data_IF_689176543927
#
_entry.id   IF_689176543927
#
_cell.length_a   1.000
_cell.length_b   1.000
_cell.length_c   1.000
_cell.angle_alpha   90.00
_cell.angle_beta   90.00
_cell.angle_gamma   90.00
#
_symmetry.space_group_name_H-M   'P 1'
#
loop_
_entity.id
_entity.type
_entity.pdbx_description
1 polymer ?
#
# COMPACT_ATOMS: atom_id res chain seq x y z
N UNK A 1 -13.58 -13.39 -2.61
CA UNK A 1 -12.45 -14.00 -3.08
C UNK A 1 -11.65 -13.43 -1.41
N UNK A 2 -10.65 -14.63 -1.55
CA UNK A 2 -9.81 -14.50 -1.01
C UNK A 2 -8.28 -13.51 -0.71
N UNK A 3 -8.62 -12.43 -0.27
CA UNK A 3 -7.42 -11.52 -0.26
C UNK A 3 -5.63 -11.98 0.58
N UNK A 4 -4.88 -11.51 -0.10
CA UNK A 4 -3.24 -11.26 1.30
C UNK A 4 -3.41 -10.17 1.08
N UNK A 5 -3.59 -9.35 1.78
CA UNK A 5 -2.92 -7.81 1.90
C UNK A 5 -1.42 -7.87 2.92
N UNK A 6 -0.45 -7.61 2.16
CA UNK A 6 1.02 -7.35 2.90
C UNK A 6 1.55 -6.18 3.14
N UNK A 7 2.27 -5.96 4.41
CA UNK A 7 2.68 -4.49 4.77
C UNK A 7 1.32 -4.14 4.87
N UNK A 8 0.04 -4.11 5.63
CA UNK A 8 -0.77 -3.35 5.62
C UNK A 8 -1.36 -2.20 6.20
N UNK A 9 -0.41 -2.03 6.76
CA UNK A 9 -0.15 -0.71 7.81
C UNK A 9 -1.88 -0.44 8.61
N UNK A 10 -2.19 0.97 8.40
CA UNK A 10 -3.62 0.83 9.15
C UNK A 10 -4.90 0.79 7.94
N UNK A 11 -4.73 -0.40 6.60
CA UNK A 11 -5.58 -0.64 5.93
C UNK A 11 -6.04 0.80 5.28
N UNK A 12 -5.07 1.57 4.33
CA UNK A 12 -5.47 2.76 3.35
C UNK A 12 -6.25 1.50 2.64
N UNK A 13 -5.24 1.10 2.00
CA UNK A 13 -6.01 0.48 0.59
C UNK A 13 -7.04 -0.79 0.57
N UNK A 14 -7.70 -0.74 2.02
CA UNK A 14 -8.51 -1.79 2.51
C UNK A 14 -9.58 -1.35 2.66
N UNK A 15 -9.80 -0.22 3.16
CA UNK A 15 -11.04 0.75 3.12
C UNK A 15 -12.05 0.39 2.39
N UNK A 16 -12.29 0.39 1.21
CA UNK A 16 -13.35 0.62 0.50
C UNK A 16 -13.57 -1.18 -0.40
N UNK A 17 -12.77 -1.78 0.21
CA UNK A 17 -13.11 -3.43 0.09
C UNK A 17 -14.48 -3.79 0.32
N UNK A 18 -14.92 -4.39 -0.61
CA UNK A 18 -16.66 -4.94 -0.10
C UNK A 18 -16.50 -6.67 -0.72
N UNK A 19 -17.55 -7.73 -0.13
CA UNK A 19 -17.52 -8.59 0.00
C UNK A 19 -16.17 -9.56 -0.32
N UNK A 20 -15.39 -9.66 0.71
CA UNK A 20 -13.79 -9.78 0.30
C UNK A 20 -13.61 -10.88 1.77
N UNK A 21 -12.67 -11.76 1.54
CA UNK A 21 -12.36 -12.34 3.05
C UNK A 21 -11.03 -11.98 2.65
N UNK A 22 -9.94 -11.25 4.05
CA UNK A 22 -8.76 -10.23 4.28
C UNK A 22 -8.15 -10.87 4.89
N UNK A 23 -6.91 -11.31 4.29
CA UNK A 23 -5.91 -11.96 5.60
C UNK A 23 -4.89 -10.68 5.58
N UNK A 24 -4.47 -9.59 6.57
CA UNK A 24 -3.52 -8.75 6.37
C UNK A 24 -2.07 -9.31 7.55
N UNK A 25 -0.90 -8.49 6.80
CA UNK A 25 0.21 -8.94 7.69
C UNK A 25 0.54 -7.43 8.00
N UNK A 26 1.13 -7.37 9.19
CA UNK A 26 1.73 -5.90 9.93
C UNK A 26 2.68 -6.50 11.30
N UNK A 27 3.81 -6.14 10.73
CA UNK A 27 5.19 -6.58 11.72
C UNK A 27 4.71 -5.78 13.25
N UNK A 28 4.02 -4.52 13.41
CA UNK A 28 3.88 -3.25 13.95
C UNK A 28 2.78 -3.56 14.75
N UNK A 29 3.21 -4.46 15.96
CA UNK A 29 1.97 -4.58 16.82
C UNK A 29 0.88 -3.08 17.23
N UNK A 30 1.34 -2.32 17.21
CA UNK A 30 0.49 -0.99 17.63
C UNK A 30 -0.53 -0.52 16.31
N UNK A 31 0.61 -1.20 15.14
CA UNK A 31 -0.56 -0.24 13.83
C UNK A 31 -1.64 -1.57 13.66
N UNK A 32 -1.26 -3.14 13.98
CA UNK A 32 -1.75 -4.15 13.62
C UNK A 32 -3.37 -3.87 14.30
N UNK A 33 -2.83 -3.61 15.81
CA UNK A 33 -4.19 -2.95 16.31
C UNK A 33 -4.97 -2.03 15.98
N UNK A 34 -4.65 -0.77 15.39
CA UNK A 34 -4.85 -0.36 14.76
C UNK A 34 -6.61 -0.72 13.59
N UNK A 35 -5.15 -1.21 12.47
CA UNK A 35 -5.96 -1.88 11.51
C UNK A 35 -7.31 -3.16 12.12
N UNK A 36 -7.07 -3.89 13.17
CA UNK A 36 -8.20 -4.21 13.52
C UNK A 36 -9.18 -3.98 14.45
N UNK A 37 -9.40 -2.85 14.87
CA UNK A 37 -10.54 -2.03 15.08
C UNK A 37 -11.10 -0.86 14.32
N UNK A 38 -10.45 -0.77 13.10
CA UNK A 38 -10.98 -0.85 11.13
C UNK A 38 -11.81 -1.85 10.63
N UNK A 39 -10.84 -3.12 10.83
CA UNK A 39 -11.63 -3.92 10.40
C UNK A 39 -11.59 -5.86 11.33
N UNK A 40 -12.54 -5.16 11.95
CA UNK A 40 -12.78 -6.12 12.96
C UNK A 40 -12.92 -7.62 12.36
N UNK A 41 -13.14 -7.99 10.84
CA UNK A 41 -13.82 -8.96 10.14
C UNK A 41 -12.60 -9.50 9.78
N UNK A 42 -11.51 -8.94 9.18
CA UNK A 42 -10.57 -8.57 8.85
C UNK A 42 -9.51 -10.03 9.40
N UNK A 43 -8.61 -11.30 9.15
CA UNK A 43 -7.45 -12.06 9.81
C UNK A 43 -6.54 -11.01 9.76
N UNK A 44 -6.07 -10.62 10.89
CA UNK A 44 -4.56 -9.95 10.97
C UNK A 44 -3.73 -10.43 11.62
N UNK A 45 -2.26 -11.13 10.66
CA UNK A 45 -1.33 -11.87 11.29
C UNK A 45 -0.14 -10.50 11.32
N UNK A 46 0.43 -10.70 12.89
CA UNK A 46 1.61 -10.15 13.04
C UNK A 46 2.67 -10.59 12.73
N UNK A 47 3.37 -10.35 12.16
CA UNK A 47 4.68 -10.56 11.70
C UNK A 47 5.67 -10.09 10.49
N UNK A 48 6.22 -11.19 10.10
CA UNK A 48 7.24 -10.29 8.63
C UNK A 48 6.47 -10.22 7.53
N UNK A 49 6.18 -9.66 6.89
CA UNK A 49 4.79 -10.08 5.64
C UNK A 49 6.07 -10.77 4.21
N UNK A 50 6.90 -10.52 4.07
CA UNK A 50 7.81 -11.32 3.10
C UNK A 50 8.11 -12.74 3.34
N UNK A 51 8.09 -13.14 4.93
CA UNK A 51 8.48 -14.50 5.05
C UNK A 51 6.92 -14.91 4.88
N UNK A 52 5.87 -14.65 5.24
CA UNK A 52 4.39 -15.01 5.26
C UNK A 52 4.07 -15.44 3.96
N UNK A 53 4.38 -13.79 3.03
CA UNK A 53 4.47 -14.26 1.31
C UNK A 53 4.83 -15.54 1.10
N UNK A 54 5.67 -15.83 1.53
CA UNK A 54 6.80 -16.92 1.02
C UNK A 54 6.30 -18.05 1.37
N UNK A 55 5.67 -18.49 2.04
CA UNK A 55 4.85 -19.78 2.61
C UNK A 55 3.40 -19.85 2.38
N UNK A 56 3.29 -18.56 2.41
CA UNK A 56 1.36 -18.39 1.95
C UNK A 56 0.45 -18.05 1.03
N UNK A 57 1.79 -17.75 -0.22
CA UNK A 57 1.09 -16.82 -1.25
C UNK A 57 -0.24 -18.26 -2.31
N UNK A 58 0.13 -19.47 -2.40
CA UNK A 58 -0.88 -20.16 -2.90
C UNK A 58 -2.45 -20.00 -2.57
N UNK A 59 -2.80 -19.97 -1.39
CA UNK A 59 -3.53 -19.61 -0.38
C UNK A 59 -4.62 -18.99 -1.06
N UNK A 60 -4.28 -18.09 -1.40
CA UNK A 60 -5.01 -16.50 -1.75
C UNK A 60 -5.32 -16.11 -3.74
N UNK A 61 -6.50 -15.55 -3.56
CA UNK A 61 -6.98 -15.13 -5.41
C UNK A 61 -6.54 -14.20 -5.91
N UNK A 62 -5.80 -12.87 -4.43
CA UNK A 62 -5.82 -11.63 -4.99
C UNK A 62 -4.60 -11.56 -3.79
N UNK A 63 -2.89 -10.91 -4.08
CA UNK A 63 -2.13 -10.73 -3.25
C UNK A 63 -1.65 -8.83 -3.55
N UNK A 64 -2.13 -8.34 -2.70
CA UNK A 64 -1.65 -6.89 -2.27
C UNK A 64 -0.26 -6.74 -1.48
N UNK A 65 0.73 -6.31 -2.27
CA UNK A 65 1.93 -6.28 -1.18
C UNK A 65 2.40 -4.71 -1.47
N UNK A 66 2.54 -3.88 -0.37
CA UNK A 66 2.90 -2.43 -0.21
C UNK A 66 4.38 -2.64 0.53
N UNK A 67 5.93 -3.07 0.05
CA UNK A 67 6.96 -3.18 1.46
C UNK A 67 7.58 -1.95 1.30
N UNK A 68 8.64 -2.05 2.39
CA UNK A 68 8.72 -0.40 3.13
C UNK A 68 9.49 0.43 1.83
N UNK A 69 8.72 1.71 2.25
CA UNK A 69 9.25 2.40 0.77
C UNK A 69 10.30 3.84 1.41
N UNK A 70 10.60 4.00 2.71
CA UNK A 70 11.57 4.59 3.23
C UNK A 70 12.98 4.15 2.89
N UNK A 71 13.48 3.36 1.86
CA UNK A 71 15.04 2.98 1.43
C UNK A 71 14.85 3.12 0.25
N UNK A 72 13.79 3.79 -0.47
CA UNK A 72 13.16 3.74 -2.09
C UNK A 72 12.74 5.69 -2.18
N UNK A 73 12.39 6.08 -1.53
CA UNK A 73 11.58 7.37 -1.78
C UNK A 73 12.70 8.35 -2.25
N UNK A 74 12.51 9.28 -3.31
CA UNK A 74 12.52 10.18 -3.60
C UNK A 74 12.83 11.00 -2.68
N UNK A 75 11.74 11.65 -1.77
CA UNK A 75 11.97 12.72 -0.70
C UNK A 75 13.04 12.13 0.59
N UNK A 76 13.42 11.15 0.59
CA UNK A 76 14.46 11.14 1.82
C UNK A 76 15.50 10.97 1.34
N UNK A 77 15.51 10.96 -0.03
CA UNK A 77 17.02 10.65 -0.22
C UNK A 77 17.22 12.54 -0.47
N UNK A 78 16.57 13.00 -1.73
CA UNK A 78 16.83 14.13 -1.85
C UNK A 78 16.59 15.45 -1.19
N UNK A 79 15.79 15.27 0.27
CA UNK A 79 15.59 16.39 1.36
C UNK A 79 16.37 15.39 2.45
N UNK A 80 15.75 14.22 3.14
CA UNK A 80 16.65 14.52 4.48
C UNK A 80 17.85 13.72 4.60
N UNK A 81 18.77 13.20 3.32
CA UNK A 81 20.03 12.96 3.33
C UNK A 81 20.42 14.04 3.16
N UNK A 82 20.40 15.18 1.81
CA UNK A 82 21.18 16.15 1.71
C UNK A 82 21.15 17.18 2.48
N UNK A 83 20.12 17.25 3.15
CA UNK A 83 19.93 18.82 3.83
C UNK A 83 19.24 18.56 5.07
N UNK A 84 19.23 17.13 5.43
CA UNK A 84 18.93 17.06 7.10
C UNK A 84 19.69 16.29 7.95
N UNK A 85 21.06 15.42 6.98
CA UNK A 85 22.18 14.70 7.90
C UNK A 85 21.42 13.81 8.07
N UNK A 86 20.34 13.36 7.50
CA UNK A 86 20.27 11.75 7.79
C UNK A 86 20.90 11.01 7.14
N UNK A 87 21.22 9.75 7.56
CA UNK A 87 22.12 8.64 7.77
C UNK A 87 21.53 7.63 5.78
N UNK A 88 22.30 7.81 4.94
CA UNK A 88 22.18 6.77 3.72
C UNK A 88 21.81 5.58 3.78
N UNK A 89 20.58 5.05 3.15
CA UNK A 89 20.38 3.57 3.29
C UNK A 89 20.95 2.81 2.23
N UNK A 90 20.70 1.36 2.07
CA UNK A 90 20.46 0.87 0.71
C UNK A 90 19.31 0.51 0.48
N UNK A 91 18.91 0.32 -0.47
CA UNK A 91 17.36 0.56 -1.37
C UNK A 91 17.76 -1.15 -0.73
N UNK A 92 16.01 -1.57 -0.22
CA UNK A 92 15.96 -2.49 0.22
C UNK A 92 15.33 -3.52 -0.82
N UNK A 93 15.94 -4.21 -1.31
CA UNK A 93 16.16 -5.23 -2.38
C UNK A 93 14.50 -6.00 -2.39
N UNK A 94 14.14 -6.27 -0.97
CA UNK A 94 12.76 -7.16 -1.24
C UNK A 94 11.86 -6.85 -1.35
N UNK A 95 11.56 -5.69 -1.89
CA UNK A 95 10.71 -5.23 -3.12
C UNK A 95 10.60 -5.67 -4.40
N UNK A 96 12.12 -6.07 -5.16
CA UNK A 96 12.25 -6.86 -6.36
C UNK A 96 12.03 -8.07 -5.87
N UNK A 97 12.66 -8.77 -5.00
CA UNK A 97 12.76 -9.94 -4.74
C UNK A 97 10.94 -10.70 -4.70
N UNK A 98 10.31 -9.47 -4.38
CA UNK A 98 8.36 -10.12 -4.40
C UNK A 98 8.14 -10.17 -5.64
N UNK A 99 8.44 -9.15 -6.19
CA UNK A 99 8.20 -8.50 -7.76
C UNK A 99 8.32 -10.07 -8.34
N UNK A 100 9.56 -10.04 -8.14
CA UNK A 100 10.17 -11.70 -8.98
C UNK A 100 9.89 -12.94 -8.42
N UNK A 101 9.47 -12.86 -7.21
CA UNK A 101 8.67 -14.17 -6.65
C UNK A 101 7.11 -14.48 -7.06
N UNK A 102 6.50 -13.33 -7.12
CA UNK A 102 4.99 -13.36 -7.30
C UNK A 102 4.67 -13.10 -8.69
N UNK A 103 5.85 -13.11 -9.66
CA UNK A 103 5.85 -13.19 -11.34
C UNK A 103 6.05 -14.73 -11.98
N UNK A 104 6.71 -15.59 -11.07
CA UNK A 104 7.55 -16.95 -11.54
C UNK A 104 6.85 -17.71 -10.98
N UNK A 105 5.96 -17.69 -9.67
CA UNK A 105 5.62 -18.37 -8.91
C UNK A 105 3.70 -18.48 -8.72
N UNK A 106 3.28 -17.56 -8.27
CA UNK A 106 1.87 -17.33 -8.16
C UNK A 106 1.03 -17.32 -9.31
N UNK A 107 -0.22 -18.05 -9.38
CA UNK A 107 -0.98 -18.58 -10.43
C UNK A 107 -1.90 -17.27 -9.97
N UNK A 108 -2.76 -16.69 -8.93
CA UNK A 108 -3.35 -15.93 -8.93
C UNK A 108 -3.19 -14.31 -9.48
N UNK A 109 -4.08 -13.33 -9.15
CA UNK A 109 -3.57 -11.83 -9.53
C UNK A 109 -2.99 -11.27 -8.60
N UNK A 110 -1.56 -10.04 -8.92
CA UNK A 110 -1.05 -9.44 -7.67
C UNK A 110 -0.91 -8.14 -8.00
N UNK A 111 -0.05 -7.64 -7.18
CA UNK A 111 -0.25 -6.31 -7.19
C UNK A 111 0.93 -5.78 -6.18
N UNK A 112 1.83 -5.40 -6.46
CA UNK A 112 3.02 -4.75 -5.65
C UNK A 112 2.92 -3.50 -6.16
N UNK A 113 3.58 -2.49 -5.09
CA UNK A 113 3.13 -0.77 -4.87
C UNK A 113 4.41 -0.84 -3.79
N UNK A 114 4.75 0.63 -4.33
CA UNK A 114 5.71 0.88 -3.88
C UNK A 114 5.93 3.43 -4.51
N UNK A 115 6.46 3.86 -3.72
CA UNK A 115 6.88 4.63 -4.14
C UNK A 115 7.52 4.91 -5.71
N UNK A 116 7.54 5.88 -6.09
CA UNK A 116 8.73 6.18 -7.59
C UNK A 116 10.25 6.19 -6.68
N UNK A 117 10.89 5.66 -6.78
CA UNK A 117 12.06 5.67 -6.19
C UNK A 117 13.39 6.68 -6.64
N UNK A 118 13.70 7.55 -5.77
CA UNK A 118 15.08 8.22 -6.57
C UNK A 118 16.20 7.56 -7.55
N UNK A 119 16.24 6.31 -7.75
CA UNK A 119 16.96 5.52 -8.82
C UNK A 119 16.32 5.37 -10.06
N UNK A 120 16.93 5.10 -11.37
CA UNK A 120 15.75 4.06 -11.88
C UNK A 120 15.80 2.52 -11.20
N UNK A 121 13.94 2.51 -11.44
CA UNK A 121 13.46 1.00 -10.79
C UNK A 121 13.86 -0.16 -11.85
N UNK A 122 14.84 -0.85 -10.93
CA UNK A 122 15.32 -1.93 -11.71
C UNK A 122 14.58 -3.09 -12.64
N UNK A 123 13.00 -2.80 -12.02
CA UNK A 123 11.99 -3.88 -12.73
C UNK A 123 10.99 -2.66 -13.10
N UNK A 124 10.95 -2.13 -14.60
CA UNK A 124 10.03 -1.02 -14.85
C UNK A 124 8.23 -1.29 -14.55
N UNK A 125 7.78 -0.41 -13.59
CA UNK A 125 6.22 -0.45 -13.25
C UNK A 125 5.52 0.34 -13.78
N UNK A 126 4.38 0.42 -13.56
CA UNK A 126 3.61 1.26 -13.86
C UNK A 126 3.31 2.83 -12.93
N UNK A 127 3.39 4.28 -13.52
CA UNK A 127 3.48 5.33 -12.73
C UNK A 127 1.61 5.40 -12.58
N UNK A 128 1.15 5.39 -11.53
CA UNK A 128 -0.17 6.32 -11.03
C UNK A 128 0.13 7.00 -9.79
N UNK A 129 -0.33 8.09 -10.16
CA UNK A 129 -0.39 9.80 -9.45
C UNK A 129 1.33 9.13 -8.31
N UNK A 130 1.48 8.95 -7.84
CA UNK A 130 2.90 8.67 -6.55
C UNK A 130 3.43 7.68 -6.84
N UNK A 131 2.57 6.92 -6.96
CA UNK A 131 3.22 5.41 -6.50
C UNK A 131 3.39 4.40 -8.21
N UNK A 132 4.44 3.60 -7.69
CA UNK A 132 4.89 2.60 -8.85
C UNK A 132 3.93 1.23 -8.65
N UNK A 133 3.80 0.66 -9.73
CA UNK A 133 2.62 -0.58 -9.84
C UNK A 133 3.38 -1.34 -10.21
N UNK A 134 3.39 -2.87 -10.20
CA UNK A 134 4.08 -4.17 -11.06
C UNK A 134 2.59 -5.19 -10.39
N UNK A 135 2.25 -5.46 -11.85
CA UNK A 135 1.18 -6.61 -11.52
C UNK A 135 1.28 -7.47 -12.49
N UNK A 136 0.38 -8.61 -12.59
CA UNK A 136 0.12 -9.25 -13.52
C UNK A 136 -1.14 -9.10 -14.44
N UNK A 137 -1.72 -7.89 -14.15
CA UNK A 137 -2.74 -7.64 -15.35
C UNK A 137 -2.58 -5.89 -15.38
N UNK A 138 -3.33 -5.34 -16.23
CA UNK A 138 -3.37 -4.31 -16.55
C UNK A 138 -4.35 -3.13 -15.23
N UNK A 139 -3.58 -2.30 -15.58
CA UNK A 139 -4.28 -1.81 -14.49
C UNK A 139 -4.03 0.22 -15.33
N UNK A 140 -5.36 0.66 -15.31
CA UNK A 140 -5.77 1.69 -15.98
C UNK A 140 -5.09 2.87 -14.78
N UNK A 141 -5.14 4.18 -15.80
CA UNK A 141 -5.02 5.41 -14.90
C UNK A 141 -6.53 5.49 -14.48
N UNK A 142 -6.52 6.44 -13.55
CA UNK A 142 -6.97 7.06 -12.75
C UNK A 142 -6.87 8.55 -12.04
N UNK A 143 -8.07 9.33 -12.24
CA UNK A 143 -7.09 11.21 -12.04
C UNK A 143 -8.30 10.80 -10.51
N UNK A 144 -7.75 11.12 -9.30
CA UNK A 144 -7.66 11.04 -7.95
C UNK A 144 -7.59 12.69 -7.48
N UNK A 145 -8.25 13.44 -7.39
CA UNK A 145 -8.11 15.01 -6.84
C UNK A 145 -7.47 15.22 -5.30
N UNK A 146 -6.38 14.64 -5.33
CA UNK A 146 -5.84 15.14 -3.64
C UNK A 146 -5.33 16.26 -3.68
N UNK A 147 -5.11 16.55 -1.79
CA UNK A 147 -4.12 17.37 -1.55
C UNK A 147 -2.59 17.01 -1.64
N UNK A 148 -1.86 18.31 -1.45
CA UNK A 148 -0.41 17.91 -1.79
C UNK A 148 -0.37 17.14 -0.32
N UNK A 149 0.10 15.79 -0.38
CA UNK A 149 0.56 14.92 0.76
C UNK A 149 1.64 15.50 1.70
N UNK A 150 2.83 16.46 0.57
CA UNK A 150 3.93 16.46 1.11
C UNK A 150 3.44 18.00 2.09
N UNK A 151 2.42 18.60 1.94
CA UNK A 151 2.48 19.38 2.57
C UNK A 151 1.24 19.42 3.43
N UNK A 152 0.22 18.55 3.47
CA UNK A 152 -0.88 18.68 3.94
C UNK A 152 -0.49 18.40 5.57
N UNK A 153 -1.44 18.87 6.59
CA UNK A 153 -1.50 18.56 8.00
C UNK A 153 -2.29 17.23 8.46
N UNK A 154 -2.17 16.88 9.87
CA UNK A 154 -2.95 15.51 10.14
C UNK A 154 -4.28 15.24 9.80
N UNK A 155 -5.33 16.37 10.13
CA UNK A 155 -6.98 17.10 9.97
C UNK A 155 -7.46 16.76 8.34
N UNK A 156 -6.64 17.44 7.48
CA UNK A 156 -6.32 17.31 5.90
C UNK A 156 -6.41 15.78 5.57
N UNK A 157 -5.16 15.20 5.95
CA UNK A 157 -5.14 13.75 5.66
C UNK A 157 -5.85 12.66 6.28
N UNK A 158 -6.44 12.99 7.44
CA UNK A 158 -7.70 12.04 8.09
C UNK A 158 -8.73 12.48 7.43
N UNK A 159 -9.13 13.48 6.99
CA UNK A 159 -10.37 14.03 5.80
C UNK A 159 -10.19 13.28 4.38
N UNK A 160 -9.09 13.59 4.03
CA UNK A 160 -8.73 12.75 2.79
C UNK A 160 -9.29 11.61 2.80
N UNK A 161 -8.54 10.37 3.64
CA UNK A 161 -8.70 9.19 3.39
C UNK A 161 -9.66 8.60 3.94
N UNK A 162 -10.42 9.88 4.78
CA UNK A 162 -11.99 9.10 5.59
C UNK A 162 -10.95 8.34 6.48
N UNK A 163 -9.79 8.48 7.83
CA UNK A 163 -9.62 7.84 8.63
C UNK A 163 -9.57 8.65 9.59
N UNK A 164 -9.67 8.26 10.97
CA UNK A 164 -9.56 9.11 12.31
C UNK A 164 -8.79 8.63 13.62
N UNK A 165 -7.52 8.86 13.49
CA UNK A 165 -6.43 8.21 14.65
C UNK A 165 -6.58 9.32 15.29
N UNK A 166 -7.46 10.08 16.22
CA UNK A 166 -7.35 11.10 17.37
C UNK A 166 -7.81 10.13 18.54
N UNK A 167 -8.36 8.71 18.85
CA UNK A 167 -8.33 8.28 19.74
C UNK A 167 -6.84 7.56 20.02
N UNK A 168 -5.70 7.36 18.94
CA UNK A 168 -4.91 6.54 19.57
C UNK A 168 -3.89 7.50 19.36
N UNK A 169 -2.84 7.28 20.47
CA UNK A 169 -1.58 8.17 20.90
C UNK A 169 -0.23 7.09 20.31
N UNK A 170 -0.14 8.31 18.99
CA UNK A 170 1.04 7.83 18.00
C UNK A 170 1.78 9.24 17.80
N UNK A 171 3.32 8.73 17.72
CA UNK A 171 4.23 10.03 17.88
C UNK A 171 4.25 10.08 16.56
N UNK A 172 4.11 9.25 15.35
CA UNK A 172 4.31 9.72 13.64
C UNK A 172 2.92 9.43 13.24
N UNK A 173 1.70 10.07 13.74
CA UNK A 173 0.45 10.08 13.24
C UNK A 173 0.57 10.90 11.84
N UNK A 174 1.12 11.55 11.37
CA UNK A 174 1.44 12.17 10.12
C UNK A 174 1.83 11.22 8.82
N UNK A 175 3.08 10.67 9.83
CA UNK A 175 3.71 9.83 8.44
C UNK A 175 3.21 8.50 8.02
N UNK A 176 2.17 7.59 9.14
CA UNK A 176 1.48 6.71 9.14
C UNK A 176 0.18 7.21 8.03
N UNK A 177 -0.41 8.09 7.99
CA UNK A 177 -1.25 8.88 7.23
C UNK A 177 -0.60 8.69 5.59
N UNK A 178 0.65 9.32 5.77
CA UNK A 178 1.32 9.74 4.61
C UNK A 178 1.38 8.30 4.17
N UNK A 179 1.75 7.14 4.75
CA UNK A 179 1.95 5.91 3.93
C UNK A 179 0.77 5.36 3.51
N UNK A 180 -0.17 5.52 3.85
CA UNK A 180 -1.48 4.95 3.39
C UNK A 180 -1.99 5.18 1.80
N UNK A 181 -2.07 3.89 1.25
CA UNK A 181 -2.77 4.32 0.15
C UNK A 181 -3.98 4.54 -0.09
N UNK A 182 -4.25 5.85 -0.85
CA UNK A 182 -5.21 6.40 -1.34
C UNK A 182 -6.70 5.27 -1.34
N UNK A 183 -7.77 5.36 -0.64
CA UNK A 183 -8.47 4.31 -0.61
C UNK A 183 -9.08 3.91 -2.04
N UNK A 184 -9.66 4.84 -2.61
CA UNK A 184 -10.42 4.89 -4.00
C UNK A 184 -9.17 4.40 -4.94
N UNK A 185 -8.07 4.46 -5.26
CA UNK A 185 -6.91 3.85 -5.40
C UNK A 185 -7.18 2.09 -5.12
N UNK A 186 -6.84 1.67 -3.83
CA UNK A 186 -6.91 0.52 -3.31
C UNK A 186 -7.69 -0.55 -4.03
N UNK A 187 -9.71 0.82 -4.38
CA UNK A 187 -10.81 0.37 -4.82
C UNK A 187 -10.24 -0.16 -6.22
N UNK A 188 -9.75 0.69 -6.97
CA UNK A 188 -9.52 1.11 -8.66
C UNK A 188 -8.51 -0.35 -8.53
N UNK A 189 -7.98 -0.28 -8.27
CA UNK A 189 -6.63 -1.65 -8.58
C UNK A 189 -7.59 -3.10 -8.36
N UNK A 190 -8.48 -3.19 -7.15
CA UNK A 190 -8.91 -4.65 -6.62
C UNK A 190 -10.19 -4.66 -8.18
N UNK A 191 -10.86 -3.85 -8.67
CA UNK A 191 -11.71 -3.72 -9.55
C UNK A 191 -11.22 -4.41 -11.17
N UNK A 192 -9.64 -3.44 -10.82
CA UNK A 192 -9.21 -4.17 -12.02
C UNK A 192 -8.65 -5.51 -12.24
N UNK A 193 -8.49 -6.02 -10.97
CA UNK A 193 -7.81 -7.56 -10.72
C UNK A 193 -9.52 -8.69 -11.22
N UNK A 194 -10.21 -7.70 -10.52
CA UNK A 194 -11.80 -8.70 -10.68
C UNK A 194 -12.32 -8.63 -12.64
N UNK A 195 -11.65 -7.90 -13.02
CA UNK A 195 -11.84 -7.69 -14.24
C UNK A 195 -13.45 -6.52 -14.35
N UNK A 196 -13.15 -5.60 -13.42
CA UNK A 196 -14.54 -4.82 -13.43
C UNK A 196 -13.89 -3.85 -13.81
N UNK A 197 -15.16 -3.11 -14.80
CA UNK A 197 -14.95 -1.65 -15.52
C UNK A 197 -15.61 -0.92 -14.53
N UNK A 198 -14.46 -0.04 -13.91
CA UNK A 198 -14.73 1.35 -13.07
C UNK A 198 -14.96 2.31 -13.51
N UNK A 199 -16.27 3.08 -13.62
CA UNK A 199 -16.79 3.99 -14.44
C UNK A 199 -16.19 5.12 -13.35
N UNK A 200 -15.25 6.61 -13.84
CA UNK A 200 -15.54 7.75 -12.86
C UNK A 200 -16.32 8.44 -12.24
N UNK A 201 -17.57 8.10 -12.97
CA UNK A 201 -18.98 8.36 -11.95
C UNK A 201 -19.21 7.83 -10.58
N UNK A 202 -18.82 6.16 -10.79
CA UNK A 202 -18.95 5.74 -9.03
C UNK A 202 -18.00 6.02 -8.30
N UNK A 203 -16.81 6.45 -8.61
CA UNK A 203 -15.48 7.11 -7.61
C UNK A 203 -15.76 8.22 -6.96
N UNK A 204 -16.94 8.72 -8.20
CA UNK A 204 -17.21 10.23 -7.49
C UNK A 204 -17.77 10.40 -6.05
N UNK A 205 -18.94 9.17 -6.41
CA UNK A 205 -20.00 9.56 -5.28
C UNK A 205 -19.70 8.63 -3.68
N UNK A 206 -18.13 8.00 -3.80
CA UNK A 206 -17.66 7.79 -2.27
C UNK A 206 -16.88 8.68 -1.76
#
# INVERSE_FOLDING_TARGET
>A
LKILNLYSGIGGNRQLWKDVEVTSVEINLQIAKIYSDFYPNDNIIIGDAHLYLLENYHKYDFIWSSPPCQSHSSFRQNICVRYRNTKPEYPDMKLYQEIIFLQYNSKCKWVVENVKPYYEPLIHGKLIQRHLFWSNFGIENINIKNDDIRTAQIPQLQKQLNINLDKYKLPNKRQILRNCVEPKLGLHILNQAKNIKTNDKQLSLL
#
